data_IF_332201062851
#
_entry.id   IF_332201062851
#
_cell.length_a   1.000
_cell.length_b   1.000
_cell.length_c   1.000
_cell.angle_alpha   90.00
_cell.angle_beta   90.00
_cell.angle_gamma   90.00
#
_symmetry.space_group_name_H-M   'P 1'
#
loop_
_entity.id
_entity.type
_entity.pdbx_description
1 polymer ?
#
# COMPACT_ATOMS: atom_id res chain seq x y z
N UNK A 1 58.20 71.82 -12.84
CA UNK A 1 57.19 71.82 -14.00
C UNK A 1 57.68 70.89 -15.02
N UNK A 2 56.59 69.91 -15.01
CA UNK A 2 56.78 69.21 -16.65
C UNK A 2 55.68 69.06 -16.89
N UNK A 3 55.77 68.93 -18.78
CA UNK A 3 54.36 69.49 -19.30
C UNK A 3 53.61 68.22 -19.39
N UNK A 4 52.32 68.27 -19.44
CA UNK A 4 51.11 67.17 -19.88
C UNK A 4 51.26 66.83 -21.18
N UNK A 5 51.19 65.24 -21.71
CA UNK A 5 51.12 65.18 -23.38
C UNK A 5 49.78 64.39 -23.27
N UNK A 6 48.91 65.27 -23.91
CA UNK A 6 47.36 64.63 -24.34
C UNK A 6 47.61 63.69 -25.79
N UNK A 7 47.17 62.18 -25.37
CA UNK A 7 46.79 61.52 -26.44
C UNK A 7 45.64 61.52 -27.19
N UNK A 8 45.04 61.46 -28.09
CA UNK A 8 44.07 61.74 -28.42
C UNK A 8 43.67 60.07 -28.74
N UNK A 9 42.57 59.56 -28.56
CA UNK A 9 42.53 58.07 -29.14
C UNK A 9 41.20 58.22 -29.98
N UNK A 10 41.48 57.81 -31.25
CA UNK A 10 40.41 57.61 -31.91
C UNK A 10 39.08 56.48 -32.00
N UNK A 11 37.89 56.35 -31.61
CA UNK A 11 37.27 55.54 -31.66
C UNK A 11 36.77 54.99 -32.77
N UNK A 12 36.73 53.66 -33.51
CA UNK A 12 36.37 52.86 -34.88
C UNK A 12 34.70 52.05 -33.93
N UNK A 13 34.27 52.93 -34.56
CA UNK A 13 32.62 52.13 -34.40
C UNK A 13 32.49 50.99 -35.20
N UNK A 14 32.41 50.10 -34.92
CA UNK A 14 32.38 48.76 -35.81
C UNK A 14 30.25 48.68 -35.57
N UNK A 15 29.81 48.67 -36.36
CA UNK A 15 28.33 48.31 -36.43
C UNK A 15 28.10 46.28 -37.21
N UNK A 16 27.92 45.58 -36.16
CA UNK A 16 27.60 44.74 -36.42
C UNK A 16 26.58 44.18 -36.60
N UNK A 17 26.00 43.91 -37.54
CA UNK A 17 24.52 43.16 -37.79
C UNK A 17 24.29 42.16 -37.65
N UNK A 18 23.47 42.40 -36.64
CA UNK A 18 22.96 40.81 -36.26
C UNK A 18 22.08 40.35 -37.19
N UNK A 19 22.29 39.23 -37.33
CA UNK A 19 21.38 38.22 -38.18
C UNK A 19 20.33 37.66 -37.17
N UNK A 20 18.74 37.60 -37.71
CA UNK A 20 17.89 37.02 -36.99
C UNK A 20 17.96 35.78 -36.39
N UNK A 21 18.03 35.57 -35.21
CA UNK A 21 18.43 33.98 -34.56
C UNK A 21 16.88 33.34 -34.78
N UNK A 22 16.77 31.82 -35.35
CA UNK A 22 15.97 31.52 -35.76
C UNK A 22 15.19 30.62 -34.48
N UNK A 23 14.24 31.06 -34.14
CA UNK A 23 13.63 30.65 -32.87
C UNK A 23 12.91 29.36 -32.99
N UNK A 24 14.07 28.23 -32.67
CA UNK A 24 13.56 27.08 -32.87
C UNK A 24 12.54 26.66 -31.40
N UNK A 25 11.02 26.51 -32.23
CA UNK A 25 9.93 26.18 -31.37
C UNK A 25 10.20 25.05 -31.05
N UNK A 26 11.19 24.81 -29.55
CA UNK A 26 10.62 23.31 -29.02
C UNK A 26 9.38 23.15 -28.66
N UNK A 27 8.63 22.57 -29.08
CA UNK A 27 7.36 21.89 -28.88
C UNK A 27 7.58 21.24 -27.46
N UNK A 28 6.42 21.51 -26.28
CA UNK A 28 6.69 21.18 -25.07
C UNK A 28 6.27 19.83 -25.28
N UNK A 29 6.85 18.52 -24.71
CA UNK A 29 6.97 16.84 -24.60
C UNK A 29 5.43 17.00 -24.79
N UNK A 30 4.33 16.22 -25.29
CA UNK A 30 2.97 16.04 -25.30
C UNK A 30 3.10 15.07 -24.22
N UNK A 31 2.91 15.53 -22.48
CA UNK A 31 2.64 15.01 -21.82
C UNK A 31 1.32 14.53 -21.47
N UNK A 32 1.57 12.88 -21.99
CA UNK A 32 0.02 11.93 -22.04
C UNK A 32 -0.14 11.82 -20.55
N UNK A 33 -1.47 12.21 -20.72
CA UNK A 33 -2.20 12.07 -19.18
C UNK A 33 -2.31 10.91 -18.22
N UNK A 34 -1.57 11.11 -17.58
CA UNK A 34 -1.63 9.48 -16.68
C UNK A 34 -2.75 9.08 -16.68
N UNK A 35 -2.99 7.49 -16.48
CA UNK A 35 -4.07 6.77 -16.53
C UNK A 35 -4.47 5.74 -15.69
N UNK A 36 -5.78 6.52 -14.62
CA UNK A 36 -5.55 5.88 -13.49
C UNK A 36 -6.28 3.93 -13.36
N UNK A 37 -5.45 3.24 -12.91
CA UNK A 37 -5.35 2.04 -12.59
C UNK A 37 -5.60 1.59 -10.72
N UNK A 38 -6.11 0.68 -11.19
CA UNK A 38 -5.90 -0.57 -9.44
C UNK A 38 -4.56 -1.06 -9.53
N UNK A 39 -3.76 -0.84 -9.02
CA UNK A 39 -2.41 -1.86 -8.78
C UNK A 39 -2.72 -3.01 -8.13
N UNK A 40 -3.03 -4.42 -8.11
CA UNK A 40 -3.12 -5.77 -7.58
C UNK A 40 -1.84 -6.62 -6.99
N UNK A 41 -1.56 -6.50 -5.82
CA UNK A 41 -0.16 -7.76 -5.06
C UNK A 41 -0.71 -8.82 -5.61
N UNK A 42 -0.23 -9.53 -6.69
CA UNK A 42 -0.68 -11.10 -6.34
C UNK A 42 0.41 -11.72 -5.95
N UNK A 43 0.36 -11.75 -4.80
CA UNK A 43 1.29 -12.64 -3.67
C UNK A 43 2.26 -13.60 -3.65
N UNK A 44 1.10 -14.77 -4.06
CA UNK A 44 1.91 -15.83 -4.59
C UNK A 44 2.75 -15.95 -5.95
N UNK A 45 2.09 -15.31 -6.80
CA UNK A 45 2.48 -15.48 -7.91
C UNK A 45 3.74 -14.43 -8.57
N UNK A 46 3.96 -13.64 -7.04
CA UNK A 46 4.86 -12.89 -7.62
C UNK A 46 4.69 -11.45 -8.59
N UNK A 47 3.60 -10.98 -9.14
CA UNK A 47 3.57 -9.84 -10.03
C UNK A 47 2.21 -9.14 -9.56
N UNK A 48 2.42 -7.69 -10.05
CA UNK A 48 1.27 -6.86 -9.85
C UNK A 48 0.81 -6.90 -11.04
N UNK A 49 -0.65 -6.94 -10.63
CA UNK A 49 -1.45 -6.63 -12.34
C UNK A 49 -1.82 -5.34 -12.63
N UNK A 50 -2.42 -4.49 -13.39
CA UNK A 50 -3.03 -3.58 -13.25
C UNK A 50 -4.26 -3.33 -14.05
N UNK A 51 -5.41 -2.94 -13.25
CA UNK A 51 -6.75 -2.56 -14.04
C UNK A 51 -6.72 -1.57 -14.00
N UNK A 52 -7.63 -1.01 -15.22
CA UNK A 52 -8.15 0.00 -15.54
C UNK A 52 -9.36 0.56 -15.00
N UNK A 53 -9.14 1.94 -13.91
CA UNK A 53 -10.86 2.15 -13.21
C UNK A 53 -11.56 2.80 -14.29
N UNK A 54 -11.42 2.62 -15.51
CA UNK A 54 -12.62 3.32 -16.46
C UNK A 54 -13.22 2.18 -17.45
N UNK A 55 -13.44 0.95 -16.82
CA UNK A 55 -14.23 0.05 -16.78
C UNK A 55 -13.62 -1.09 -16.33
N UNK A 56 -12.52 -1.72 -15.58
CA UNK A 56 -12.11 -2.56 -15.61
C UNK A 56 -11.35 -3.74 -15.56
N UNK A 57 -11.32 -3.49 -17.11
CA UNK A 57 -10.68 -4.10 -18.15
C UNK A 57 -8.98 -4.32 -17.21
N UNK A 58 -8.28 -5.70 -17.63
CA UNK A 58 -7.26 -5.67 -16.90
C UNK A 58 -6.40 -5.05 -18.31
N UNK A 59 -4.96 -4.57 -18.23
CA UNK A 59 -4.12 -4.26 -18.75
C UNK A 59 -2.82 -4.82 -18.80
N UNK A 60 -3.03 -5.94 -18.02
CA UNK A 60 -1.65 -6.77 -17.91
C UNK A 60 -1.05 -6.87 -16.56
N UNK A 61 -0.22 -7.41 -16.46
CA UNK A 61 0.69 -7.33 -15.22
C UNK A 61 2.33 -7.67 -15.36
N UNK A 62 2.55 -7.02 -13.94
CA UNK A 62 4.28 -7.11 -14.00
C UNK A 62 4.46 -8.04 -13.27
N UNK A 63 5.86 -8.60 -13.67
CA UNK A 63 6.56 -9.61 -12.44
C UNK A 63 7.93 -8.85 -11.77
N UNK A 64 7.68 -8.63 -10.72
CA UNK A 64 8.46 -8.58 -9.65
C UNK A 64 9.58 -9.21 -8.81
N UNK A 65 9.85 -10.47 -9.42
CA UNK A 65 10.73 -11.28 -8.55
C UNK A 65 11.47 -12.06 -9.94
N UNK A 66 12.02 -11.14 -10.96
CA UNK A 66 12.69 -11.87 -12.12
C UNK A 66 13.80 -12.19 -11.45
N UNK A 67 14.39 -11.90 -10.51
CA UNK A 67 15.56 -12.17 -9.62
C UNK A 67 15.48 -13.40 -8.60
N UNK A 68 14.28 -13.88 -8.22
CA UNK A 68 14.22 -14.70 -7.18
C UNK A 68 15.01 -15.88 -7.40
N UNK A 69 15.12 -16.75 -8.05
CA UNK A 69 16.29 -17.87 -7.50
C UNK A 69 17.95 -16.85 -7.53
N UNK A 70 18.28 -16.22 -8.34
CA UNK A 70 19.32 -15.35 -7.36
C UNK A 70 19.14 -14.97 -6.18
N UNK A 71 18.21 -14.20 -5.38
CA UNK A 71 17.51 -13.93 -3.74
C UNK A 71 18.19 -14.98 -3.50
N UNK A 72 17.48 -15.77 -3.40
CA UNK A 72 17.45 -17.15 -2.35
C UNK A 72 18.68 -17.94 -2.59
N UNK A 73 19.37 -17.58 -3.31
CA UNK A 73 20.67 -17.92 -3.40
C UNK A 73 21.96 -17.17 -2.85
N UNK A 74 21.37 -16.02 -2.02
CA UNK A 74 22.47 -15.12 -1.75
C UNK A 74 21.62 -15.34 -0.27
N UNK A 75 21.31 -15.90 -0.22
CA UNK A 75 20.59 -15.97 1.83
C UNK A 75 21.74 -16.96 2.72
N UNK A 76 21.81 -16.54 3.09
CA UNK A 76 22.61 -16.71 4.16
C UNK A 76 21.92 -17.89 5.24
N UNK A 77 22.46 -19.04 5.78
CA UNK A 77 21.42 -20.06 6.63
C UNK A 77 20.72 -19.55 7.58
N UNK A 78 20.96 -18.19 8.37
CA UNK A 78 19.41 -17.44 8.94
C UNK A 78 18.67 -17.36 8.45
N UNK A 79 18.46 -16.41 7.32
CA UNK A 79 17.73 -15.93 6.07
C UNK A 79 17.13 -16.75 5.53
N UNK A 80 17.94 -18.12 5.38
CA UNK A 80 17.26 -19.50 4.60
C UNK A 80 16.48 -19.79 5.55
N UNK A 81 16.20 -19.78 7.03
CA UNK A 81 16.04 -20.83 7.86
C UNK A 81 13.99 -19.98 8.23
N UNK A 82 14.75 -18.94 8.30
CA UNK A 82 13.67 -17.35 8.58
C UNK A 82 12.95 -17.81 7.43
N UNK A 83 13.19 -17.94 5.98
CA UNK A 83 12.49 -17.41 4.91
C UNK A 83 11.14 -18.81 4.71
N UNK A 84 11.84 -19.95 5.12
CA UNK A 84 11.01 -21.33 5.01
C UNK A 84 10.12 -21.43 6.67
N UNK A 85 10.72 -20.41 7.68
CA UNK A 85 9.64 -20.12 8.58
C UNK A 85 8.54 -19.14 8.30
N UNK A 86 8.86 -18.37 7.55
CA UNK A 86 7.96 -17.25 7.15
C UNK A 86 6.66 -17.60 6.18
N UNK A 87 7.28 -18.44 5.30
CA UNK A 87 6.43 -19.26 4.46
C UNK A 87 5.72 -19.92 4.92
N UNK A 88 5.83 -21.29 6.44
CA UNK A 88 4.97 -21.64 6.68
C UNK A 88 4.48 -21.10 7.52
N UNK A 89 4.17 -20.07 8.07
CA UNK A 89 3.47 -19.05 9.01
C UNK A 89 2.20 -18.71 7.72
N UNK A 90 2.68 -17.95 6.60
CA UNK A 90 2.01 -17.10 5.90
C UNK A 90 1.58 -18.15 5.16
N UNK A 91 1.38 -19.55 5.09
CA UNK A 91 0.63 -20.64 4.20
C UNK A 91 0.77 -20.29 2.73
N UNK A 92 2.32 -20.13 2.51
CA UNK A 92 2.98 -20.15 1.38
C UNK A 92 3.91 -18.97 0.97
N UNK A 93 4.38 -18.86 -0.69
CA UNK A 93 4.84 -17.87 -0.91
C UNK A 93 4.20 -16.36 -0.41
N UNK A 94 4.70 -15.61 -0.48
CA UNK A 94 4.53 -13.86 -0.12
C UNK A 94 5.02 -13.25 -0.69
N UNK A 95 5.36 -12.84 -2.26
CA UNK A 95 6.30 -12.24 -3.01
C UNK A 95 5.70 -10.48 -3.38
N UNK A 96 4.48 -10.13 -2.87
CA UNK A 96 3.94 -9.04 -2.94
C UNK A 96 3.47 -8.41 -1.91
N UNK A 97 3.30 -7.48 -1.49
CA UNK A 97 2.26 -7.35 0.20
C UNK A 97 2.26 -5.94 0.28
N UNK A 98 3.00 -5.20 -0.61
CA UNK A 98 2.13 -4.16 -0.66
C UNK A 98 3.43 -3.46 -2.51
N UNK A 99 2.44 -2.69 -3.00
CA UNK A 99 3.16 -1.80 -4.03
C UNK A 99 2.39 -0.66 -4.49
N UNK A 100 3.39 0.48 -4.82
CA UNK A 100 2.80 1.58 -5.64
C UNK A 100 4.02 2.24 -6.83
N UNK A 101 3.28 3.08 -7.72
CA UNK A 101 3.92 4.08 -8.37
C UNK A 101 4.15 5.46 -8.41
N UNK A 102 5.66 5.57 -9.18
CA UNK A 102 5.47 6.57 -8.81
C UNK A 102 4.92 7.86 -9.25
N UNK A 103 4.98 9.13 -8.92
CA UNK A 103 4.44 9.91 -9.32
C UNK A 103 4.17 10.66 -10.85
N UNK A 104 5.00 10.05 -11.92
CA UNK A 104 5.36 9.97 -13.34
C UNK A 104 5.00 8.86 -13.45
N UNK A 105 4.36 7.61 -13.00
CA UNK A 105 3.75 5.93 -13.26
C UNK A 105 4.76 5.43 -13.94
N UNK A 106 5.85 5.64 -14.03
CA UNK A 106 7.23 5.18 -14.73
C UNK A 106 7.63 4.12 -14.00
N UNK A 107 7.87 4.08 -12.74
CA UNK A 107 8.58 3.41 -11.88
C UNK A 107 7.56 2.37 -10.30
N UNK A 108 7.92 1.12 -10.53
CA UNK A 108 7.01 0.52 -9.34
C UNK A 108 7.82 -0.09 -8.46
N UNK A 109 7.63 0.43 -7.30
CA UNK A 109 7.76 -0.25 -6.08
C UNK A 109 7.21 -1.22 -5.15
N UNK A 110 8.09 -2.18 -5.07
CA UNK A 110 7.35 -3.02 -4.12
C UNK A 110 7.77 -3.50 -2.70
N UNK A 111 6.73 -4.42 -1.46
CA UNK A 111 7.09 -4.55 -0.88
C UNK A 111 7.25 -6.42 -0.93
N UNK A 112 7.92 -6.82 -0.83
CA UNK A 112 8.49 -8.56 -1.40
C UNK A 112 8.45 -9.22 0.05
N UNK A 113 7.90 -9.21 0.57
CA UNK A 113 7.52 -10.20 2.15
C UNK A 113 8.82 -10.92 2.04
N UNK A 114 8.56 -12.27 1.93
CA UNK A 114 9.27 -13.44 1.95
C UNK A 114 11.05 -13.43 1.84
N UNK A 115 10.59 -12.25 1.03
CA UNK A 115 12.42 -11.84 -0.01
C UNK A 115 13.14 -10.53 1.27
N UNK A 116 12.64 -10.56 2.64
CA UNK A 116 12.78 -9.91 3.34
C UNK A 116 13.24 -8.42 2.71
N UNK A 117 12.71 -7.45 1.82
CA UNK A 117 13.17 -6.64 0.95
C UNK A 117 12.43 -5.65 0.28
N UNK A 118 12.30 -4.57 -0.17
CA UNK A 118 11.85 -3.77 -1.31
C UNK A 118 12.68 -3.72 -2.07
N UNK A 119 12.25 -3.71 -3.28
CA UNK A 119 12.55 -3.64 -5.17
C UNK A 119 11.76 -2.24 -6.08
N UNK A 120 12.35 -1.73 -6.32
CA UNK A 120 12.12 -0.66 -7.21
C UNK A 120 12.30 -1.15 -8.83
N UNK A 121 11.49 -0.69 -10.05
CA UNK A 121 11.78 -1.73 -11.47
C UNK A 121 11.40 -0.60 -12.22
N UNK A 122 11.73 -0.03 -12.77
CA UNK A 122 11.57 0.72 -14.69
C UNK A 122 10.38 0.15 -14.64
N UNK A 123 9.21 0.49 -15.35
CA UNK A 123 8.09 -0.55 -16.09
C UNK A 123 8.48 -0.60 -17.39
N UNK A 124 9.32 0.53 -18.49
CA UNK A 124 9.31 0.36 -19.77
C UNK A 124 10.29 -0.72 -19.79
N UNK A 125 11.64 -0.69 -19.30
CA UNK A 125 12.68 -1.45 -19.69
C UNK A 125 12.73 -2.61 -18.52
N UNK A 126 11.35 -2.75 -18.31
CA UNK A 126 11.24 -4.37 -17.18
C UNK A 126 12.45 -4.61 -16.16
N UNK A 127 13.20 -3.93 -15.93
CA UNK A 127 14.52 -3.49 -14.89
C UNK A 127 14.07 -3.18 -13.56
N UNK A 128 14.86 -4.36 -12.98
CA UNK A 128 15.16 -3.41 -11.53
C UNK A 128 16.13 -2.33 -11.69
N UNK A 129 16.05 -1.73 -10.62
CA UNK A 129 16.39 -0.14 -10.22
C UNK A 129 17.72 -0.83 -9.01
N UNK A 130 16.95 -1.23 -8.24
CA UNK A 130 17.51 -1.61 -6.82
C UNK A 130 16.65 -2.29 -6.12
N UNK A 131 16.98 -3.12 -4.89
CA UNK A 131 16.51 -3.90 -3.80
C UNK A 131 17.28 -3.55 -3.31
N UNK A 132 16.50 -3.73 -1.64
CA UNK A 132 17.07 -3.27 -0.61
C UNK A 132 16.43 -4.01 0.57
N UNK A 133 17.21 -4.71 1.41
CA UNK A 133 17.11 -5.85 2.57
C UNK A 133 16.35 -4.80 3.49
N UNK A 134 15.18 -5.49 4.51
CA UNK A 134 14.93 -4.55 5.95
C UNK A 134 15.63 -5.60 6.81
N UNK A 135 15.55 -4.74 8.38
CA UNK A 135 15.79 -5.38 9.22
C UNK A 135 14.71 -6.15 9.51
N UNK A 136 15.41 -7.35 10.42
CA UNK A 136 14.55 -8.45 10.23
C UNK A 136 14.20 -9.27 9.51
N UNK A 137 12.75 -10.00 9.82
CA UNK A 137 12.36 -10.96 8.50
C UNK A 137 10.47 -9.94 8.37
N UNK A 138 10.39 -10.28 6.68
CA UNK A 138 9.31 -9.43 6.62
C UNK A 138 8.92 -9.04 6.27
N UNK A 139 9.15 -8.08 5.27
CA UNK A 139 8.57 -6.94 4.54
C UNK A 139 7.46 -6.87 4.23
N UNK A 140 6.62 -6.14 5.12
CA UNK A 140 5.04 -6.23 5.00
C UNK A 140 4.22 -5.22 4.18
N UNK A 141 3.25 -4.75 4.63
CA UNK A 141 2.82 -3.17 3.71
C UNK A 141 3.64 -2.05 4.10
N UNK A 142 3.38 -1.08 3.11
CA UNK A 142 3.91 0.31 2.87
C UNK A 142 3.42 1.09 1.92
N UNK A 143 4.14 2.44 2.29
CA UNK A 143 3.75 3.44 1.48
C UNK A 143 3.91 4.36 0.85
N UNK A 144 3.80 4.88 -0.25
CA UNK A 144 4.73 6.22 -1.06
C UNK A 144 4.06 7.32 -0.44
N UNK A 145 5.36 8.38 -0.06
CA UNK A 145 4.91 9.59 0.30
C UNK A 145 4.49 10.23 -0.66
N UNK A 146 3.46 11.40 -1.00
CA UNK A 146 2.39 12.05 -1.75
C UNK A 146 3.52 12.88 -2.94
N UNK A 147 4.95 13.15 -2.19
CA UNK A 147 6.06 13.53 -3.44
C UNK A 147 6.61 12.59 -4.16
N UNK A 148 6.67 11.08 -3.91
CA UNK A 148 7.45 10.18 -4.54
C UNK A 148 8.76 10.29 -3.97
N UNK A 149 9.13 10.55 -2.87
CA UNK A 149 10.41 10.69 -2.69
C UNK A 149 11.53 9.14 -1.18
N UNK A 150 10.04 9.21 -0.83
CA UNK A 150 10.17 8.44 0.69
C UNK A 150 8.97 7.21 0.18
N UNK A 151 9.19 5.86 0.91
CA UNK A 151 8.99 5.03 0.73
C UNK A 151 9.25 4.22 2.16
N UNK A 152 7.85 3.78 2.73
CA UNK A 152 7.98 3.68 4.34
C UNK A 152 7.52 1.97 4.17
N UNK A 153 7.82 1.41 4.86
CA UNK A 153 7.71 -0.17 4.75
C UNK A 153 7.59 -0.82 6.41
N UNK A 154 7.34 -1.50 6.45
CA UNK A 154 7.11 -2.46 8.14
C UNK A 154 8.35 -3.54 7.79
N UNK A 155 8.97 -3.09 8.53
CA UNK A 155 9.73 -4.25 8.93
C UNK A 155 9.22 -5.15 10.25
N UNK A 156 8.90 -6.27 9.96
CA UNK A 156 7.68 -6.99 10.78
C UNK A 156 8.24 -7.23 12.24
N UNK A 157 9.38 -8.45 11.88
CA UNK A 157 9.52 -8.94 13.39
C UNK A 157 11.09 -8.17 13.76
N UNK A 158 10.95 -6.67 12.92
CA UNK A 158 12.29 -5.98 13.56
C UNK A 158 11.48 -4.62 14.51
N UNK A 159 9.75 -4.31 14.48
CA UNK A 159 8.97 -4.12 15.46
C UNK A 159 9.43 -2.29 15.01
N UNK A 160 9.32 -2.26 13.75
CA UNK A 160 9.80 -0.55 13.29
C UNK A 160 9.28 -0.48 11.79
N UNK A 161 9.04 0.70 11.58
CA UNK A 161 8.74 0.92 10.23
C UNK A 161 10.41 1.58 9.01
N UNK A 162 10.55 1.28 8.32
CA UNK A 162 11.63 1.66 7.47
C UNK A 162 11.50 2.85 6.43
N UNK A 163 11.92 3.68 6.67
CA UNK A 163 12.02 5.06 5.18
C UNK A 163 13.01 4.38 4.28
N UNK A 164 12.77 4.40 3.04
CA UNK A 164 13.59 4.16 2.16
C UNK A 164 13.31 5.83 1.25
N UNK A 165 14.81 5.92 0.63
CA UNK A 165 14.67 7.24 -0.39
C UNK A 165 14.22 6.17 -1.76
N UNK A 166 13.67 6.59 -2.53
CA UNK A 166 13.01 5.87 -3.94
C UNK A 166 13.96 6.00 -5.06
N UNK A 167 14.57 7.66 -5.10
CA UNK A 167 16.01 7.53 -6.02
C UNK A 167 16.98 6.69 -5.60
N UNK A 168 17.52 5.95 -4.66
CA UNK A 168 18.61 5.18 -4.03
C UNK A 168 18.26 3.59 -3.78
N UNK A 169 17.37 3.98 -3.03
CA UNK A 169 16.83 2.30 -2.52
C UNK A 169 17.23 2.47 -0.82
N UNK A 170 18.27 3.62 -0.61
CA UNK A 170 18.81 3.46 0.79
C UNK A 170 17.60 3.67 1.76
N UNK A 171 17.98 2.95 2.95
CA UNK A 171 16.99 3.20 4.28
C UNK A 171 17.95 4.66 5.47
N UNK A 172 17.06 5.25 5.17
CA UNK A 172 17.12 6.70 5.56
C UNK A 172 16.84 7.03 6.91
N UNK A 173 16.26 6.14 7.28
CA UNK A 173 16.09 6.58 8.93
C UNK A 173 14.97 5.02 9.32
N UNK A 174 14.42 4.80 10.45
CA UNK A 174 13.31 4.05 10.65
C UNK A 174 13.15 4.62 12.24
N UNK A 175 11.78 4.60 12.64
CA UNK A 175 10.77 4.78 13.73
C UNK A 175 10.50 3.67 14.14
N UNK A 176 10.19 3.32 15.85
CA UNK A 176 9.78 2.31 16.39
C UNK A 176 8.34 2.00 16.16
N UNK A 177 7.89 0.91 16.33
CA UNK A 177 6.39 0.87 16.43
C UNK A 177 5.89 0.05 17.48
N UNK A 178 4.71 -0.39 17.07
CA UNK A 178 4.38 -1.88 18.14
C UNK A 178 4.66 -3.33 17.74
N UNK A 179 4.48 -4.34 18.14
CA UNK A 179 5.06 -5.15 17.87
C UNK A 179 4.08 -5.84 16.36
N UNK A 180 5.72 -6.63 15.56
CA UNK A 180 4.20 -6.76 14.30
C UNK A 180 3.55 -5.49 13.73
N UNK A 181 4.58 -5.08 13.24
CA UNK A 181 4.10 -3.71 12.46
C UNK A 181 3.64 -4.27 10.77
N UNK A 182 2.56 -3.67 10.68
CA UNK A 182 1.88 -4.23 9.86
C UNK A 182 1.12 -3.05 8.27
N UNK A 183 0.32 -2.37 8.70
CA UNK A 183 0.23 -1.22 7.52
C UNK A 183 0.60 0.27 7.81
N UNK A 184 1.06 0.12 6.76
CA UNK A 184 1.68 1.69 6.36
C UNK A 184 0.67 2.81 6.13
N UNK A 185 0.06 4.05 6.20
CA UNK A 185 -0.35 5.09 5.37
C UNK A 185 0.30 6.06 5.94
N UNK A 186 0.32 7.21 4.59
CA UNK A 186 0.58 8.50 4.78
C UNK A 186 -1.00 9.50 5.21
N UNK A 187 -1.22 10.42 5.99
CA UNK A 187 -2.15 11.55 6.23
C UNK A 187 -2.39 11.89 4.96
N UNK A 188 -4.05 12.63 4.71
CA UNK A 188 -4.13 13.24 3.39
C UNK A 188 -3.48 14.46 3.01
N UNK A 189 -2.67 14.97 3.96
CA UNK A 189 -2.01 16.15 3.96
C UNK A 189 -0.21 16.01 3.53
N UNK A 190 0.26 14.54 3.40
CA UNK A 190 1.11 14.21 3.66
C UNK A 190 2.27 14.30 4.75
N UNK A 191 1.73 14.84 5.81
CA UNK A 191 2.70 15.34 6.94
C UNK A 191 2.98 13.82 7.98
N UNK A 192 2.12 13.53 8.32
CA UNK A 192 1.91 12.39 8.84
C UNK A 192 2.17 10.95 8.22
N UNK A 193 2.92 9.77 8.49
CA UNK A 193 2.50 8.32 8.52
C UNK A 193 2.31 7.80 9.75
N UNK A 194 0.79 6.69 9.45
CA UNK A 194 0.40 5.91 10.59
C UNK A 194 0.74 4.45 10.17
N UNK A 195 1.08 4.32 10.92
CA UNK A 195 1.44 2.44 11.68
C UNK A 195 0.66 1.86 12.21
N UNK A 196 -0.14 0.87 11.93
CA UNK A 196 -0.71 -0.10 12.82
C UNK A 196 0.30 -1.54 13.27
N UNK A 197 0.41 -2.13 14.05
CA UNK A 197 0.79 -3.33 14.82
C UNK A 197 -0.26 -4.17 14.95
N UNK A 198 0.16 -5.24 14.44
CA UNK A 198 -0.68 -6.36 14.59
C UNK A 198 -0.45 -7.97 15.81
N UNK A 199 0.89 -7.72 16.68
CA UNK A 199 1.37 -8.15 17.24
C UNK A 199 1.63 -9.58 16.88
N UNK A 200 2.42 -10.29 17.46
CA UNK A 200 3.22 -11.61 16.86
C UNK A 200 1.78 -12.42 16.56
N UNK A 201 1.65 -12.88 15.21
CA UNK A 201 0.15 -13.68 14.60
C UNK A 201 0.84 -15.14 14.69
N UNK A 202 1.94 -15.82 15.05
CA UNK A 202 2.21 -17.25 15.72
C UNK A 202 2.06 -17.54 16.92
N UNK A 203 1.84 -16.95 17.79
CA UNK A 203 0.93 -17.16 19.37
C UNK A 203 -0.59 -16.76 18.85
N UNK A 204 -1.13 -18.17 19.77
CA UNK A 204 -2.57 -18.70 19.29
C UNK A 204 -3.01 -17.23 20.57
N UNK A 205 -4.86 -17.94 20.34
CA UNK A 205 -5.10 -16.74 20.88
C UNK A 205 -5.31 -16.54 22.41
N UNK A 206 -4.97 -17.69 23.05
CA UNK A 206 -4.67 -17.81 24.09
C UNK A 206 -3.77 -17.18 25.16
N UNK A 207 -2.59 -17.20 23.92
CA UNK A 207 -1.42 -16.38 24.22
C UNK A 207 -1.41 -14.76 23.99
N UNK A 208 -2.39 -14.52 23.90
CA UNK A 208 -2.57 -12.84 23.07
C UNK A 208 -1.68 -11.89 23.94
N UNK A 209 -1.63 -11.93 25.40
CA UNK A 209 -0.97 -11.45 26.37
C UNK A 209 0.31 -11.40 25.76
N UNK A 210 0.96 -12.10 25.22
CA UNK A 210 2.06 -12.92 24.74
C UNK A 210 2.55 -11.91 23.63
N UNK A 211 1.90 -11.45 22.55
CA UNK A 211 2.13 -11.15 21.33
C UNK A 211 2.68 -9.62 21.06
N UNK A 212 2.66 -9.06 22.20
CA UNK A 212 3.58 -7.31 22.41
C UNK A 212 2.20 -6.89 22.17
N UNK A 213 2.97 -5.02 21.71
CA UNK A 213 1.70 -4.01 22.04
C UNK A 213 1.22 -4.14 20.59
N UNK A 214 -0.40 -3.72 20.59
CA UNK A 214 -0.89 -3.51 19.60
C UNK A 214 -1.42 -2.06 19.34
N UNK A 215 -0.38 -1.37 18.25
CA UNK A 215 -0.45 0.24 18.54
C UNK A 215 -0.71 0.44 17.12
N UNK A 216 -1.09 1.76 17.39
CA UNK A 216 -1.67 2.75 15.99
C UNK A 216 -0.20 3.82 16.34
N UNK A 217 0.83 4.25 15.67
CA UNK A 217 2.09 4.62 15.95
C UNK A 217 1.90 5.95 14.89
N UNK A 218 1.91 7.60 14.85
CA UNK A 218 1.62 8.39 14.18
C UNK A 218 3.30 8.75 14.50
N UNK A 219 4.10 8.73 13.00
CA UNK A 219 4.97 9.59 12.63
C UNK A 219 5.13 10.78 12.20
N UNK A 220 5.92 11.75 12.61
CA UNK A 220 6.34 12.91 11.48
C UNK A 220 6.73 12.51 10.21
N UNK A 221 5.70 12.19 9.13
CA UNK A 221 6.65 12.60 8.00
C UNK A 221 8.02 13.13 7.45
N UNK A 222 8.07 14.67 7.89
CA UNK A 222 9.62 15.15 7.79
C UNK A 222 11.02 14.71 8.34
N UNK A 223 10.14 14.82 9.82
CA UNK A 223 11.34 14.18 10.66
C UNK A 223 11.93 12.78 10.88
N UNK A 224 10.55 11.68 10.10
CA UNK A 224 10.42 10.50 10.51
C UNK A 224 10.86 10.23 12.27
N UNK A 225 10.34 10.47 13.01
CA UNK A 225 10.38 10.66 14.43
C UNK A 225 8.98 9.81 14.74
N UNK A 226 8.70 9.52 15.87
CA UNK A 226 7.01 9.21 16.22
C UNK A 226 6.85 10.55 17.47
N UNK A 227 5.67 10.96 16.77
CA UNK A 227 5.12 11.84 17.90
C UNK A 227 3.92 11.69 18.40
N UNK A 228 3.36 10.13 18.46
CA UNK A 228 2.06 9.81 19.18
C UNK A 228 1.59 8.25 18.87
N UNK A 229 1.52 7.80 19.81
CA UNK A 229 0.77 6.37 19.96
C UNK A 229 -0.37 6.35 20.44
N UNK A 230 -1.26 5.47 20.35
CA UNK A 230 -2.72 4.86 20.79
C UNK A 230 -2.08 3.32 20.95
N UNK A 231 -2.90 2.81 22.25
CA UNK A 231 -3.01 0.80 22.17
C UNK A 231 -4.44 0.57 22.21
N UNK A 232 -4.33 -0.48 21.62
CA UNK A 232 -5.48 -1.04 21.37
C UNK A 232 -5.53 -2.38 21.92
N UNK A 233 -6.87 -3.06 22.51
CA UNK A 233 -7.23 -4.20 23.33
C UNK A 233 -6.61 -5.42 22.21
N UNK A 234 -6.70 -5.43 21.56
CA UNK A 234 -6.07 -6.18 20.14
C UNK A 234 -5.71 -6.22 18.68
N UNK A 235 -4.64 -6.80 17.91
CA UNK A 235 -4.04 -6.56 16.83
C UNK A 235 -4.99 -5.74 16.08
N UNK A 236 -4.01 -5.20 15.39
CA UNK A 236 -4.40 -3.52 14.37
C UNK A 236 -4.26 -4.25 12.61
N UNK A 237 -6.13 -4.71 12.47
CA UNK A 237 -6.10 -4.98 10.98
C UNK A 237 -6.04 -3.76 10.36
N UNK A 238 -6.54 -4.57 9.06
CA UNK A 238 -6.62 -3.06 8.26
C UNK A 238 -7.92 -1.90 8.27
N UNK A 239 -7.09 -0.74 8.58
CA UNK A 239 -7.83 0.22 8.85
C UNK A 239 -7.54 1.47 7.85
N UNK A 240 -7.95 2.25 8.42
CA UNK A 240 -8.58 3.93 7.76
C UNK A 240 -8.56 5.00 8.73
N UNK A 241 -7.84 6.15 9.01
CA UNK A 241 -8.28 7.12 9.15
C UNK A 241 -9.35 8.07 8.47
N UNK A 242 -10.35 8.47 8.71
CA UNK A 242 -11.63 9.28 8.04
C UNK A 242 -11.02 11.11 7.89
N UNK A 243 -11.66 11.25 7.40
CA UNK A 243 -10.95 12.95 6.63
C UNK A 243 -10.87 13.56 7.63
N UNK A 244 -12.13 13.41 8.89
CA UNK A 244 -11.87 14.31 9.45
C UNK A 244 -10.48 14.32 10.82
N UNK A 245 -9.74 13.49 10.33
CA UNK A 245 -8.12 13.18 10.93
C UNK A 245 -8.35 12.49 12.61
N UNK A 246 -9.67 12.03 12.47
CA UNK A 246 -9.88 11.93 14.43
C UNK A 246 -10.74 10.67 14.38
N UNK A 247 -11.26 10.37 13.25
CA UNK A 247 -12.17 9.03 13.30
C UNK A 247 -11.16 7.96 12.79
N UNK A 248 -11.41 7.33 13.43
CA UNK A 248 -10.22 5.82 13.13
C UNK A 248 -11.02 4.51 13.20
N UNK A 249 -11.22 3.83 11.92
CA UNK A 249 -11.79 2.26 11.70
C UNK A 249 -10.68 1.98 11.69
N UNK A 250 -11.06 0.32 12.63
CA UNK A 250 -10.25 -0.41 12.25
C UNK A 250 -10.43 -2.11 12.48
N UNK A 251 -10.34 -2.64 11.74
CA UNK A 251 -10.65 -4.42 12.26
C UNK A 251 -9.56 -4.66 12.97
N UNK A 252 -10.18 -5.28 13.88
CA UNK A 252 -9.23 -5.87 15.19
C UNK A 252 -8.89 -7.89 15.29
N UNK A 253 -7.67 -8.19 15.69
CA UNK A 253 -7.70 -10.11 15.42
C UNK A 253 -8.84 -10.41 16.08
N UNK A 254 -9.48 -11.53 15.95
CA UNK A 254 -10.48 -12.12 16.14
C UNK A 254 -11.50 -11.58 16.21
N UNK A 255 -11.61 -10.27 16.09
CA UNK A 255 -13.18 -9.55 15.97
C UNK A 255 -13.97 -10.22 14.47
N UNK A 256 -15.36 -10.49 14.39
CA UNK A 256 -16.02 -10.11 12.96
C UNK A 256 -16.82 -9.07 13.01
N UNK A 257 -15.77 -8.10 12.22
CA UNK A 257 -16.42 -6.98 12.27
C UNK A 257 -14.93 -5.86 12.23
N UNK A 258 -15.92 -4.19 13.18
CA UNK A 258 -14.15 -3.43 13.07
C UNK A 258 -15.16 -2.68 14.28
N UNK A 259 -14.23 -1.57 14.57
CA UNK A 259 -14.12 -0.64 15.47
C UNK A 259 -13.82 0.71 15.04
N UNK A 260 -14.72 1.58 15.23
CA UNK A 260 -14.47 2.80 15.59
C UNK A 260 -13.97 3.72 16.90
N UNK A 261 -12.66 4.32 16.18
CA UNK A 261 -12.14 4.94 17.37
C UNK A 261 -12.04 6.39 17.39
N UNK A 262 -11.85 6.71 18.63
CA UNK A 262 -11.50 8.56 18.03
C UNK A 262 -10.06 8.79 18.85
N UNK A 263 -9.56 9.26 18.09
CA UNK A 263 -7.73 9.27 18.28
C UNK A 263 -7.73 10.13 19.69
N UNK A 264 -8.63 11.35 19.28
CA UNK A 264 -8.59 12.41 20.72
C UNK A 264 -9.04 12.15 21.83
N UNK A 265 -9.91 11.29 21.47
CA UNK A 265 -9.73 10.87 23.25
C UNK A 265 -9.63 9.71 23.38
N UNK A 266 -8.95 9.27 22.90
CA UNK A 266 -7.60 7.63 22.60
C UNK A 266 -8.70 6.21 23.14
N UNK A 267 -10.01 5.93 23.01
CA UNK A 267 -10.20 4.96 22.74
C UNK A 267 -11.99 4.56 21.96
N UNK A 268 -12.28 3.37 22.05
CA UNK A 268 -13.49 2.74 21.00
C UNK A 268 -14.44 3.52 21.35
N UNK A 269 -15.26 4.09 20.56
CA UNK A 269 -16.73 4.98 20.71
C UNK A 269 -17.76 3.61 20.12
N UNK A 270 -17.30 2.86 19.40
CA UNK A 270 -18.42 1.71 19.17
C UNK A 270 -17.57 0.46 18.48
N UNK A 271 -18.39 -0.50 18.86
CA UNK A 271 -18.16 -2.14 18.12
C UNK A 271 -18.86 -2.43 17.30
N UNK A 272 -18.25 -2.90 15.75
CA UNK A 272 -19.98 -3.33 14.88
C UNK A 272 -19.40 -4.80 14.87
N UNK A 273 -20.55 -5.50 15.26
CA UNK A 273 -20.16 -7.15 14.95
C UNK A 273 -21.12 -7.44 14.13
N UNK A 274 -20.48 -8.27 12.42
CA UNK A 274 -20.93 -9.02 11.66
C UNK A 274 -21.42 -9.69 11.84
N UNK A 275 -22.89 -10.45 11.39
CA UNK A 275 -23.22 -11.61 11.09
C UNK A 275 -21.95 -13.36 10.40
N UNK A 276 -21.90 -14.02 11.28
CA UNK A 276 -21.40 -15.26 10.67
C UNK A 276 -21.93 -15.55 9.71
N UNK A 277 -21.14 -16.11 8.59
CA UNK A 277 -21.99 -17.13 7.62
C UNK A 277 -22.04 -18.82 8.09
N UNK A 278 -22.55 -19.52 7.63
CA UNK A 278 -22.61 -20.65 8.70
C UNK A 278 -21.50 -21.29 8.35
N UNK A 279 -20.23 -21.69 7.59
CA UNK A 279 -19.13 -22.08 7.33
C UNK A 279 -18.39 -21.16 8.55
N UNK A 280 -18.43 -19.86 8.85
CA UNK A 280 -17.33 -19.02 9.47
C UNK A 280 -18.33 -19.61 10.93
N UNK A 281 -19.41 -19.74 11.79
CA UNK A 281 -19.41 -20.43 13.19
C UNK A 281 -18.97 -21.72 12.87
N UNK A 282 -18.14 -22.56 12.72
CA UNK A 282 -17.43 -23.48 13.28
C UNK A 282 -16.06 -23.36 13.03
N UNK A 283 -15.73 -22.03 12.50
CA UNK A 283 -14.49 -22.02 12.76
C UNK A 283 -13.73 -21.59 14.01
N UNK A 284 -12.74 -22.11 15.09
CA UNK A 284 -12.08 -21.55 16.49
C UNK A 284 -11.37 -20.56 15.60
N UNK A 285 -11.16 -19.20 16.52
CA UNK A 285 -10.68 -18.28 16.18
C UNK A 285 -8.83 -18.32 15.85
N UNK A 286 -8.66 -19.20 16.51
CA UNK A 286 -6.64 -20.02 16.40
C UNK A 286 -7.16 -20.46 14.63
N UNK A 287 -7.75 -20.86 14.11
CA UNK A 287 -7.86 -20.99 12.69
C UNK A 287 -8.53 -19.67 11.84
N UNK A 288 -8.93 -18.63 12.15
CA UNK A 288 -8.65 -17.92 11.46
C UNK A 288 -7.51 -17.38 10.06
N UNK A 289 -7.68 -16.79 9.15
CA UNK A 289 -6.01 -16.66 8.66
C UNK A 289 -5.30 -15.72 9.51
N UNK A 290 -4.46 -15.47 9.88
CA UNK A 290 -3.46 -14.94 10.31
C UNK A 290 -4.52 -13.77 11.63
N UNK A 291 -5.08 -14.71 12.06
CA UNK A 291 -5.90 -14.10 13.36
C UNK A 291 -7.04 -13.50 12.39
N UNK A 292 -7.19 -13.12 12.09
CA UNK A 292 -8.22 -12.32 11.14
C UNK A 292 -9.54 -12.87 10.65
N UNK A 293 -10.84 -12.47 11.31
CA UNK A 293 -11.79 -13.08 11.02
C UNK A 293 -12.64 -11.73 9.88
N UNK A 294 -12.06 -10.83 9.99
CA UNK A 294 -12.50 -9.53 8.45
C UNK A 294 -10.41 -8.72 7.98
N UNK A 295 -10.41 -8.59 6.90
CA UNK A 295 -9.17 -8.16 6.56
C UNK A 295 -9.22 -7.23 5.56
N UNK A 296 -10.34 -6.27 5.71
CA UNK A 296 -10.11 -5.55 4.54
C UNK A 296 -10.96 -4.31 4.55
N UNK A 297 -10.81 -3.32 4.62
CA UNK A 297 -11.06 -1.61 5.50
C UNK A 297 -11.71 -0.89 4.19
N UNK A 298 -12.29 -0.28 3.72
CA UNK A 298 -12.52 1.12 2.84
C UNK A 298 -13.24 1.94 3.14
N UNK A 299 -13.74 3.30 2.90
CA UNK A 299 -13.90 4.16 3.04
C UNK A 299 -14.54 5.06 1.63
N UNK A 300 -16.02 5.35 1.01
CA UNK A 300 -16.52 5.85 -0.20
C UNK A 300 -15.99 6.70 -0.19
N UNK A 301 -15.80 7.35 -1.29
CA UNK A 301 -15.29 9.15 -1.72
C UNK A 301 -15.99 9.86 -0.81
N UNK A 302 -17.30 9.83 -0.35
CA UNK A 302 -18.35 11.25 -0.02
C UNK A 302 -18.18 10.66 1.32
N UNK A 303 -17.86 9.66 2.14
CA UNK A 303 -17.40 9.37 3.43
C UNK A 303 -18.69 8.71 3.88
N UNK A 304 -19.83 8.27 3.04
CA UNK A 304 -20.61 7.84 3.68
C UNK A 304 -20.91 6.14 4.16
N UNK A 305 -19.79 5.52 3.88
CA UNK A 305 -19.95 3.91 3.64
C UNK A 305 -18.90 3.84 3.77
N UNK A 306 -18.91 2.57 4.57
CA UNK A 306 -17.42 1.45 4.67
C UNK A 306 -17.53 0.42 4.01
N UNK A 307 -16.66 -0.06 3.49
CA UNK A 307 -16.52 -1.54 3.08
C UNK A 307 -15.74 -2.36 3.93
N UNK A 308 -16.25 -3.04 4.34
CA UNK A 308 -15.84 -4.04 5.39
C UNK A 308 -15.88 -5.71 5.43
N UNK A 309 -14.82 -5.90 4.94
CA UNK A 309 -14.19 -7.52 3.95
C UNK A 309 -14.32 -8.68 5.25
N UNK A 310 -15.26 -9.19 5.05
CA UNK A 310 -15.44 -10.39 5.78
C UNK A 310 -14.62 -11.73 5.25
N UNK A 311 -13.40 -11.77 5.46
CA UNK A 311 -12.45 -12.63 5.02
C UNK A 311 -12.76 -14.36 5.28
N UNK A 312 -13.93 -15.04 6.63
CA UNK A 312 -14.17 -15.81 6.57
C UNK A 312 -15.24 -16.51 6.81
N UNK A 313 -16.33 -15.07 6.03
CA UNK A 313 -17.52 -15.24 6.12
C UNK A 313 -17.72 -15.36 4.49
N UNK A 314 -16.95 -15.23 3.69
CA UNK A 314 -16.74 -15.45 2.16
C UNK A 314 -17.97 -13.69 1.67
N UNK A 315 -18.23 -12.86 2.33
CA UNK A 315 -18.86 -11.85 2.06
C UNK A 315 -17.85 -10.32 2.11
N UNK A 316 -18.72 -9.13 1.54
CA UNK A 316 -17.96 -8.33 2.02
C UNK A 316 -19.77 -7.34 2.56
N UNK A 317 -19.67 -6.32 3.60
CA UNK A 317 -20.62 -5.77 3.99
C UNK A 317 -20.61 -4.42 4.02
N UNK A 318 -21.52 -3.44 3.27
CA UNK A 318 -21.49 -2.39 2.95
C UNK A 318 -22.05 -1.71 4.41
N UNK A 319 -21.16 -0.92 5.02
CA UNK A 319 -22.03 0.16 6.30
C UNK A 319 -21.80 1.62 6.18
N UNK A 320 -23.55 2.15 6.71
CA UNK A 320 -23.51 3.25 6.64
C UNK A 320 -22.40 4.07 7.95
N UNK A 321 -21.49 4.97 7.28
CA UNK A 321 -20.91 5.59 8.74
C UNK A 321 -21.64 6.22 9.35
N UNK A 322 -22.96 6.70 9.10
CA UNK A 322 -24.13 7.26 9.86
C UNK A 322 -24.64 6.33 10.60
N UNK A 323 -24.83 6.16 11.78
CA UNK A 323 -25.41 5.01 12.70
C UNK A 323 -25.07 3.66 13.00
N UNK A 324 -23.85 2.81 11.98
CA UNK A 324 -23.09 2.09 11.73
C UNK A 324 -24.04 0.82 11.31
N UNK A 325 -24.82 1.15 10.47
CA UNK A 325 -26.01 0.41 10.47
C UNK A 325 -25.81 -0.58 8.91
N UNK A 326 -25.83 -1.77 8.71
CA UNK A 326 -25.47 -2.62 7.66
C UNK A 326 -26.56 -2.41 6.55
N UNK A 327 -25.89 -1.98 5.26
CA UNK A 327 -27.08 -1.47 3.50
C UNK A 327 -27.14 -2.89 2.74
N UNK A 328 -25.80 -3.15 2.81
CA UNK A 328 -26.00 -4.56 1.71
C UNK A 328 -24.93 -5.33 2.22
N UNK A 329 -25.23 -6.71 1.58
CA UNK A 329 -23.97 -7.63 1.63
C UNK A 329 -23.64 -7.97 0.20
N UNK A 330 -22.80 -8.01 0.02
CA UNK A 330 -22.19 -9.06 -1.58
C UNK A 330 -21.64 -10.15 -1.28
N UNK A 331 -22.07 -11.50 -1.03
CA UNK A 331 -21.87 -12.77 -1.01
C UNK A 331 -21.27 -13.54 -2.27
N UNK A 332 -19.85 -14.11 -1.34
CA UNK A 332 -18.93 -14.71 -2.34
C UNK A 332 -18.99 -16.53 -2.30
N UNK A 333 -18.82 -16.73 -3.29
CA UNK A 333 -18.45 -18.30 -3.03
C UNK A 333 -17.53 -18.65 -2.03
N UNK A 334 -17.97 -19.46 -1.02
CA UNK A 334 -17.22 -20.61 -0.27
C UNK A 334 -16.06 -20.59 -0.59
N UNK A 335 -15.07 -19.86 0.39
CA UNK A 335 -13.74 -20.40 -0.08
C UNK A 335 -13.16 -19.15 -1.02
N UNK A 336 -13.43 -18.39 -1.43
CA UNK A 336 -13.20 -17.35 -2.09
C UNK A 336 -11.91 -16.25 -1.17
N UNK A 337 -12.46 -16.09 -0.02
CA UNK A 337 -11.17 -15.52 0.74
C UNK A 337 -10.77 -14.17 0.61
N UNK A 338 -12.16 -13.63 0.63
CA UNK A 338 -12.07 -11.93 0.40
C UNK A 338 -10.91 -11.01 1.63
N UNK A 339 -10.18 -10.56 0.99
CA UNK A 339 -9.08 -10.35 1.49
C UNK A 339 -8.54 -8.63 1.89
N UNK A 340 -8.72 -7.96 1.08
CA UNK A 340 -8.45 -6.25 0.60
C UNK A 340 -9.58 -5.53 0.51
N UNK A 341 -9.52 -4.24 0.97
CA UNK A 341 -10.75 -3.20 0.57
C UNK A 341 -9.91 -2.14 0.11
N UNK A 342 -10.65 -1.24 -0.91
CA UNK A 342 -9.49 -0.37 -1.56
C UNK A 342 -10.77 0.47 -2.62
N UNK A 343 -10.68 1.63 -2.26
CA UNK A 343 -11.35 2.71 -2.92
C UNK A 343 -11.32 2.89 -4.48
N UNK A 344 -11.97 3.06 -4.82
CA UNK A 344 -11.58 3.54 -6.29
C UNK A 344 -11.23 5.18 -6.48
N UNK A 345 -10.70 5.80 -7.70
CA UNK A 345 -10.29 6.68 -7.68
C UNK A 345 -11.38 7.89 -7.38
N UNK A 346 -12.43 7.52 -8.35
CA UNK A 346 -13.25 8.35 -7.73
C UNK A 346 -14.57 8.18 -6.87
N UNK A 347 -14.09 7.53 -6.37
CA UNK A 347 -15.00 7.26 -4.77
C UNK A 347 -16.12 6.13 -4.73
N UNK A 348 -16.42 5.84 -6.02
CA UNK A 348 -17.70 5.22 -6.31
C UNK A 348 -17.34 3.40 -5.87
N UNK A 349 -16.52 2.99 -5.83
CA UNK A 349 -16.29 1.56 -6.13
C UNK A 349 -15.29 1.23 -4.73
N UNK A 350 -15.61 0.26 -4.30
CA UNK A 350 -14.74 -0.94 -3.62
C UNK A 350 -14.34 -2.04 -4.03
N UNK A 351 -13.11 -2.24 -4.44
CA UNK A 351 -12.57 -2.93 -5.09
C UNK A 351 -12.15 -3.67 -3.93
N UNK A 352 -12.54 -5.48 -4.31
CA UNK A 352 -12.23 -5.87 -2.70
C UNK A 352 -11.62 -7.90 -3.65
N UNK A 353 -10.10 -7.86 -2.97
CA UNK A 353 -9.24 -8.94 -3.92
C UNK A 353 -9.91 -9.80 -3.00
N UNK A 354 -10.34 -10.99 -4.11
CA UNK A 354 -10.47 -12.29 -3.72
C UNK A 354 -9.69 -13.25 -3.59
N UNK A 355 -8.97 -13.65 -2.48
CA UNK A 355 -7.20 -14.26 -2.69
C UNK A 355 -7.75 -15.48 -3.11
N UNK A 356 -8.50 -16.59 -2.44
CA UNK A 356 -8.59 -17.81 -3.56
C UNK A 356 -9.27 -17.98 -4.62
N UNK A 357 -10.15 -17.23 -4.69
CA UNK A 357 -10.54 -16.63 -6.41
C UNK A 357 -9.45 -16.31 -7.21
N UNK A 358 -8.53 -15.57 -7.05
CA UNK A 358 -7.65 -15.21 -8.00
C UNK A 358 -8.41 -14.18 -8.56
N UNK A 359 -9.28 -13.41 -8.10
CA UNK A 359 -10.06 -12.22 -8.66
C UNK A 359 -10.09 -11.08 -7.91
N UNK A 360 -10.52 -9.33 -8.41
CA UNK A 360 -11.07 -8.33 -7.95
C UNK A 360 -11.56 -8.83 -8.05
N UNK A 361 -13.04 -8.44 -7.01
CA UNK A 361 -14.14 -7.85 -6.76
C UNK A 361 -14.92 -6.40 -6.95
N UNK A 362 -15.69 -5.70 -8.20
CA UNK A 362 -16.07 -4.24 -8.13
C UNK A 362 -17.16 -4.54 -7.14
N UNK A 363 -17.60 -3.78 -6.03
CA UNK A 363 -18.89 -3.20 -5.68
C UNK A 363 -18.93 -1.83 -5.77
N UNK A 364 -20.18 -1.70 -5.88
CA UNK A 364 -20.75 0.14 -6.33
C UNK A 364 -20.99 0.18 -4.83
N UNK A 365 -20.88 1.27 -4.41
CA UNK A 365 -21.47 1.75 -3.05
C UNK A 365 -22.84 2.10 -2.90
N UNK A 366 -23.48 2.71 -4.36
CA UNK A 366 -24.20 3.20 -3.99
C UNK A 366 -25.56 2.32 -3.92
N UNK A 367 -25.28 1.04 -4.83
CA UNK A 367 -26.15 -0.03 -5.69
C UNK A 367 -26.18 -1.28 -4.21
N UNK A 368 -24.86 -1.44 -3.64
CA UNK A 368 -24.83 -2.36 -3.26
C UNK A 368 -24.52 -3.95 -3.95
N UNK A 369 -24.18 -3.64 -5.14
CA UNK A 369 -23.96 -4.90 -5.58
C UNK A 369 -22.61 -4.77 -6.38
N UNK A 370 -22.16 -6.33 -6.68
CA UNK A 370 -20.99 -6.60 -7.96
C UNK A 370 -21.13 -6.24 -8.84
N UNK A 371 -20.48 -5.42 -9.43
CA UNK A 371 -20.80 -4.78 -11.05
C UNK A 371 -19.41 -5.02 -11.95
N UNK A 372 -18.40 -6.00 -11.51
CA UNK A 372 -17.29 -6.41 -12.10
C UNK A 372 -16.59 -7.60 -11.23
N UNK A 373 -15.94 -8.48 -12.02
CA UNK A 373 -15.44 -9.41 -11.34
C UNK A 373 -13.95 -9.62 -12.59
N UNK A 374 -12.73 -9.19 -12.12
CA UNK A 374 -11.29 -9.34 -12.75
C UNK A 374 -10.69 -10.31 -12.46
N UNK A 375 -10.20 -11.12 -13.50
CA UNK A 375 -9.29 -12.10 -12.94
C UNK A 375 -8.01 -11.51 -13.24
N UNK A 376 -7.11 -12.16 -12.20
CA UNK A 376 -5.53 -11.50 -12.05
C UNK A 376 -4.60 -12.62 -11.70
N UNK A 377 -3.54 -12.49 -11.00
CA UNK A 377 -2.31 -13.18 -10.70
C UNK A 377 -3.37 -13.87 -9.50
N UNK A 378 -1.79 -15.12 -9.15
CA UNK A 378 -2.32 -15.97 -7.81
C UNK A 378 -2.21 -15.28 -6.83
N UNK A 379 -3.06 -15.41 -5.93
CA UNK A 379 -3.17 -15.48 -4.06
C UNK A 379 -3.50 -13.37 -4.23
N UNK A 380 -4.38 -12.23 -4.82
CA UNK A 380 -4.31 -11.24 -4.93
C UNK A 380 -4.62 -10.52 -3.13
N UNK A 381 -3.88 -9.92 -3.02
CA UNK A 381 -4.13 -9.32 -1.96
C UNK A 381 -4.19 -7.98 -1.10
N UNK A 382 -3.13 -7.23 -1.35
CA UNK A 382 -3.22 -5.86 -1.35
C UNK A 382 -3.45 -4.86 -2.63
N UNK A 383 -4.59 -4.04 -2.50
CA UNK A 383 -4.92 -3.50 -3.47
C UNK A 383 -4.40 -1.60 -3.47
N UNK A 384 -4.02 -1.03 -3.89
CA UNK A 384 -4.13 0.37 -4.56
C UNK A 384 -4.22 1.24 -5.91
N UNK A 385 -5.50 1.95 -5.52
CA UNK A 385 -5.35 3.08 -6.67
C UNK A 385 -4.24 3.65 -6.72
N UNK A 386 -3.79 4.15 -8.41
CA UNK A 386 -2.21 4.60 -8.61
C UNK A 386 -2.58 5.37 -10.00
N UNK A 387 -1.70 6.04 -10.53
CA UNK A 387 -1.52 6.56 -11.78
C UNK A 387 -0.44 6.37 -12.62
N UNK A 388 -0.61 5.50 -14.19
CA UNK A 388 0.74 5.08 -14.83
C UNK A 388 0.95 6.07 -16.10
N UNK A 389 1.94 5.80 -16.28
CA UNK A 389 2.13 6.38 -17.84
C UNK A 389 1.65 5.64 -19.14
N UNK A 390 0.64 5.81 -19.61
CA UNK A 390 -0.18 4.91 -21.10
C UNK A 390 1.62 4.84 -21.51
N UNK A 391 2.34 5.02 -21.46
CA UNK A 391 3.55 4.73 -22.48
C UNK A 391 4.14 3.98 -22.24
N UNK A 392 4.01 2.87 -20.43
CA UNK A 392 4.53 1.94 -20.04
C UNK A 392 3.73 0.80 -20.47
N UNK A 393 2.68 1.17 -21.11
CA UNK A 393 1.63 -0.15 -20.76
C UNK A 393 1.95 -1.14 -21.71
N UNK A 394 2.64 -0.86 -22.71
CA UNK A 394 2.59 -2.02 -23.42
C UNK A 394 3.89 -2.89 -22.99
N UNK A 395 4.73 -2.46 -21.77
CA UNK A 395 5.52 -3.61 -21.33
C UNK A 395 4.80 -4.43 -20.45
N UNK A 396 3.64 -4.37 -19.96
CA UNK A 396 2.69 -5.13 -19.26
C UNK A 396 2.33 -6.57 -20.10
N UNK A 397 2.70 -7.43 -18.82
CA UNK A 397 2.01 -8.89 -19.68
C UNK A 397 1.26 -9.83 -19.63
#
# INVERSE_FOLDING_TARGET
MPTARIILAAAVVATTVAAPAASASTAAPNVTALKNVLLVGNSQSGSVSFIDENGFASLGSFNVIPDLQQRINEMDPIQRIGYEITKGIEGGDRFVDDASLSPDGRRLYVSRGNLDDVAAFDLAGKQELWHTRLDGFHADHAALSPDGTRFVVSATTANKAEFIDTATGAIVSSAPTGNYPHQNDYSADGKYVYNSSIGDVSLPQSLEWAKGAFQLTKIDAATMQVVKTWTLPHGIRPNLIAPDGNTFYAELSYLNGFVKYDLNAGKIVATVNQPFSEQAKTLKPDNYPKNSAHHGLALSGDGSTLCDVGTIDDYVALVSTDGLVDRAFVNYPTGSLPYWGQTSANGNYCYVSLSQANAVSVVDYHTGTEVARVPVGTFPQRERVSKVDPAVLGSLS
#
